data_IF_675387700710
#
_entry.id   IF_675387700710
#
_cell.length_a   1.000
_cell.length_b   1.000
_cell.length_c   1.000
_cell.angle_alpha   90.00
_cell.angle_beta   90.00
_cell.angle_gamma   90.00
#
_symmetry.space_group_name_H-M   'P 1'
#
loop_
_entity.id
_entity.type
_entity.pdbx_description
1 polymer ?
#
# COMPACT_ATOMS: atom_id res chain seq x y z
N UNK A 1 0.58 32.06 0.93
CA UNK A 1 1.38 31.76 -0.44
C UNK A 1 1.42 30.00 -1.04
N UNK A 2 0.34 30.63 -2.10
CA UNK A 2 -0.01 29.00 -2.96
C UNK A 2 1.54 28.44 -3.71
N UNK A 3 2.04 27.29 -3.20
CA UNK A 3 3.19 26.55 -3.68
C UNK A 3 2.53 25.82 -4.76
N UNK A 4 3.02 26.02 -5.95
CA UNK A 4 2.43 25.31 -7.49
C UNK A 4 2.87 23.78 -7.21
N UNK A 5 1.72 23.17 -7.71
CA UNK A 5 2.26 21.44 -8.14
C UNK A 5 3.55 21.38 -8.48
N UNK A 6 3.98 22.01 -9.41
CA UNK A 6 6.17 21.88 -10.04
C UNK A 6 6.70 22.44 -8.98
N UNK A 7 6.08 23.19 -8.28
CA UNK A 7 7.35 23.84 -7.48
C UNK A 7 7.51 23.12 -6.47
N UNK A 8 6.58 22.20 -5.87
CA UNK A 8 6.73 21.01 -4.71
C UNK A 8 7.13 19.83 -5.68
N UNK A 9 7.09 19.21 -6.57
CA UNK A 9 7.57 18.27 -7.57
C UNK A 9 8.99 19.23 -8.01
N UNK A 10 9.65 19.74 -8.08
CA UNK A 10 10.77 19.86 -8.43
C UNK A 10 11.72 20.14 -7.09
N UNK A 11 11.39 20.62 -5.77
CA UNK A 11 11.39 20.44 -4.63
C UNK A 11 11.99 18.98 -4.20
N UNK A 12 11.15 18.22 -4.21
CA UNK A 12 11.35 16.62 -3.95
C UNK A 12 12.28 16.00 -5.17
N UNK A 13 11.86 15.54 -5.95
CA UNK A 13 12.44 15.45 -7.23
C UNK A 13 14.57 15.97 -7.07
N UNK A 14 14.02 17.55 -6.56
CA UNK A 14 15.74 17.96 -6.88
C UNK A 14 16.98 17.08 -5.69
N UNK A 15 15.88 16.60 -4.80
CA UNK A 15 16.91 15.61 -3.76
C UNK A 15 16.95 14.45 -4.17
N UNK A 16 16.08 13.78 -5.22
CA UNK A 16 16.44 12.41 -5.80
C UNK A 16 16.19 12.12 -7.30
N UNK A 17 17.08 12.82 -7.78
CA UNK A 17 17.48 12.80 -9.14
C UNK A 17 17.23 11.18 -10.02
N UNK A 18 18.05 10.21 -9.50
CA UNK A 18 17.29 9.16 -10.05
C UNK A 18 16.39 8.14 -10.07
N UNK A 19 15.63 8.75 -8.85
CA UNK A 19 14.00 8.44 -9.06
C UNK A 19 13.14 9.28 -10.33
N UNK A 20 13.45 10.20 -10.35
CA UNK A 20 12.64 11.29 -11.81
C UNK A 20 13.54 10.18 -12.95
N UNK A 21 13.85 9.13 -13.42
CA UNK A 21 14.26 8.74 -14.46
C UNK A 21 13.23 7.71 -14.29
N UNK A 22 12.53 7.00 -13.26
CA UNK A 22 11.89 5.97 -13.31
C UNK A 22 10.52 6.01 -13.73
N UNK A 23 10.41 7.32 -13.54
CA UNK A 23 8.39 7.88 -13.57
C UNK A 23 7.83 8.52 -15.09
N UNK A 24 8.94 8.05 -16.49
CA UNK A 24 8.71 8.83 -17.07
C UNK A 24 7.80 8.01 -18.61
N UNK A 25 7.56 7.20 -18.25
CA UNK A 25 6.65 6.13 -18.53
C UNK A 25 5.25 6.71 -18.04
N UNK A 26 4.47 6.47 -19.66
CA UNK A 26 2.78 6.93 -19.49
C UNK A 26 2.12 6.27 -18.45
N UNK A 27 1.98 6.14 -17.16
CA UNK A 27 1.22 5.84 -16.28
C UNK A 27 0.87 7.14 -15.77
N UNK A 28 -0.41 7.80 -15.05
CA UNK A 28 -0.79 8.04 -14.65
C UNK A 28 -0.32 8.46 -12.40
N UNK A 29 0.57 9.18 -12.16
CA UNK A 29 1.51 9.27 -11.30
C UNK A 29 -0.07 8.95 -10.22
N UNK A 30 0.10 8.00 -9.24
CA UNK A 30 -0.31 7.90 -7.88
C UNK A 30 -0.43 9.53 -7.48
N UNK A 31 -1.37 9.98 -6.25
CA UNK A 31 -1.37 10.86 -5.92
C UNK A 31 -0.33 10.46 -4.60
N UNK A 32 0.68 10.53 -3.88
CA UNK A 32 0.99 10.32 -2.82
C UNK A 32 0.50 10.65 -1.36
N UNK A 33 0.31 10.01 -0.72
CA UNK A 33 0.04 9.94 0.99
C UNK A 33 1.35 9.84 1.59
N UNK A 34 1.69 9.94 1.91
CA UNK A 34 2.98 10.65 3.02
C UNK A 34 2.57 10.20 4.70
N UNK A 35 2.79 9.08 4.94
CA UNK A 35 2.78 8.72 6.14
C UNK A 35 3.85 8.97 7.11
N UNK A 36 3.62 9.45 8.57
CA UNK A 36 5.00 9.10 9.34
C UNK A 36 4.06 8.75 10.72
N UNK A 37 4.90 7.83 10.88
CA UNK A 37 4.32 6.35 12.16
C UNK A 37 5.07 6.80 13.93
N UNK A 38 4.84 7.47 14.48
CA UNK A 38 5.79 6.57 15.84
C UNK A 38 5.50 6.11 16.49
N UNK A 39 5.92 4.77 17.16
CA UNK A 39 5.58 3.65 17.95
C UNK A 39 6.32 3.72 19.02
N UNK A 40 5.11 3.63 19.98
CA UNK A 40 6.36 3.81 21.93
C UNK A 40 5.47 3.20 22.77
N UNK A 41 6.39 2.39 23.37
CA UNK A 41 6.13 1.01 24.21
C UNK A 41 7.20 1.49 25.32
N UNK A 42 6.72 1.03 26.64
CA UNK A 42 7.75 1.05 27.86
C UNK A 42 8.89 -0.12 27.41
N UNK A 43 9.86 -0.24 28.43
CA UNK A 43 11.31 -1.07 27.90
C UNK A 43 10.85 -2.33 27.77
N UNK A 44 9.81 -3.35 28.34
CA UNK A 44 9.60 -4.83 28.45
C UNK A 44 8.71 -5.05 27.57
N UNK A 45 8.61 -4.25 26.54
CA UNK A 45 7.67 -4.15 25.39
C UNK A 45 8.22 -3.92 24.01
N UNK A 46 9.79 -3.71 24.30
CA UNK A 46 11.05 -2.98 23.06
C UNK A 46 10.51 -4.03 21.88
N UNK A 47 10.60 -5.91 22.34
CA UNK A 47 10.44 -6.28 21.36
C UNK A 47 9.16 -5.96 20.48
N UNK A 48 8.27 -6.05 20.96
CA UNK A 48 6.76 -5.80 19.64
C UNK A 48 7.41 -4.33 18.75
N UNK A 49 8.02 -3.70 18.96
CA UNK A 49 8.54 -2.35 18.52
C UNK A 49 9.75 -2.72 17.65
N UNK A 50 10.24 -3.75 17.58
CA UNK A 50 11.68 -4.41 17.40
C UNK A 50 10.74 -5.67 15.91
N UNK A 51 10.03 -5.94 16.45
CA UNK A 51 8.83 -7.07 15.36
C UNK A 51 8.60 -5.73 14.30
N UNK A 52 7.63 -5.01 14.68
CA UNK A 52 6.79 -3.66 13.57
C UNK A 52 7.67 -3.29 12.85
N UNK A 53 8.94 -2.62 13.80
CA UNK A 53 9.85 -2.17 12.61
C UNK A 53 10.76 -3.20 11.64
N UNK A 54 10.77 -3.93 12.22
CA UNK A 54 11.25 -5.33 11.17
C UNK A 54 10.50 -5.22 9.93
N UNK A 55 9.21 -5.86 10.07
CA UNK A 55 7.56 -5.90 9.47
C UNK A 55 7.89 -4.89 7.99
N UNK A 56 8.50 -3.39 8.57
CA UNK A 56 8.18 -2.24 7.55
C UNK A 56 9.55 -2.51 6.98
N UNK A 57 10.74 -2.92 7.20
CA UNK A 57 12.07 -2.90 6.46
C UNK A 57 12.14 -4.12 5.67
N UNK A 58 11.06 -4.99 5.68
CA UNK A 58 10.74 -6.38 4.95
C UNK A 58 9.53 -6.13 3.53
N UNK A 59 9.99 -7.03 2.98
CA UNK A 59 8.90 -7.06 1.78
C UNK A 59 7.46 -7.29 1.95
N UNK A 60 6.32 -6.45 1.30
CA UNK A 60 4.84 -7.29 1.15
C UNK A 60 4.61 -7.17 2.79
N UNK A 61 5.09 -5.59 3.33
CA UNK A 61 4.69 -5.26 4.40
C UNK A 61 3.28 -5.22 4.94
N UNK A 62 2.40 -4.93 4.32
CA UNK A 62 0.35 -4.96 4.52
C UNK A 62 0.18 -6.14 4.22
N UNK A 63 0.80 -7.44 3.93
CA UNK A 63 0.66 -8.85 3.80
C UNK A 63 1.66 -9.18 5.37
N UNK A 64 2.14 -8.84 5.34
CA UNK A 64 1.96 -9.33 7.09
C UNK A 64 1.44 -9.10 8.16
N UNK A 65 0.62 -7.97 7.96
CA UNK A 65 -0.32 -7.66 9.01
C UNK A 65 -1.64 -7.83 8.66
N UNK A 66 -2.09 -7.68 7.33
CA UNK A 66 -3.01 -8.39 6.76
C UNK A 66 -3.23 -9.03 5.79
N UNK A 67 -3.40 -10.27 5.41
CA UNK A 67 -2.92 -11.07 4.60
C UNK A 67 -3.82 -11.06 3.40
N UNK A 68 -3.02 -10.92 2.22
CA UNK A 68 -3.96 -10.63 0.96
C UNK A 68 -4.23 -12.66 0.62
N UNK A 69 -5.37 -12.55 -0.49
CA UNK A 69 -5.76 -13.53 -0.71
C UNK A 69 -4.01 -14.18 -2.06
N UNK A 70 -4.19 -15.53 -1.78
CA UNK A 70 -3.16 -16.07 -3.10
C UNK A 70 -3.93 -16.32 -4.37
N UNK A 71 -4.55 -14.90 -5.29
CA UNK A 71 -4.98 -14.72 -6.39
C UNK A 71 -4.68 -16.17 -7.20
N UNK A 72 -3.70 -16.71 -7.50
CA UNK A 72 -3.26 -17.77 -8.42
C UNK A 72 -4.47 -18.57 -8.22
N UNK A 73 -4.40 -19.02 -6.92
CA UNK A 73 -5.17 -20.54 -6.30
C UNK A 73 -6.62 -19.69 -5.86
N UNK A 74 -7.01 -18.56 -5.81
CA UNK A 74 -8.54 -18.29 -5.38
C UNK A 74 -9.18 -18.44 -6.79
N UNK A 75 -10.11 -19.30 -6.73
CA UNK A 75 -11.25 -19.75 -7.79
C UNK A 75 -12.08 -17.96 -8.20
N UNK A 76 -12.36 -17.65 -9.19
CA UNK A 76 -13.10 -16.90 -9.87
C UNK A 76 -14.28 -16.98 -9.35
N UNK A 77 -15.50 -16.00 -8.74
CA UNK A 77 -16.34 -16.21 -8.85
C UNK A 77 -17.38 -15.03 -10.29
N UNK A 78 -18.45 -15.50 -10.65
CA UNK A 78 -19.30 -14.59 -11.19
C UNK A 78 -19.20 -13.53 -11.71
N UNK A 79 -19.00 -12.89 -10.15
CA UNK A 79 -18.99 -11.52 -9.62
C UNK A 79 -18.04 -10.89 -10.07
N UNK A 80 -16.71 -11.41 -9.99
CA UNK A 80 -15.62 -11.22 -10.16
C UNK A 80 -15.52 -10.49 -12.22
N UNK A 81 -16.22 -10.70 -12.77
CA UNK A 81 -15.99 -10.90 -14.18
C UNK A 81 -17.19 -9.93 -14.80
N UNK A 82 -17.47 -8.22 -14.31
CA UNK A 82 -17.71 -7.72 -15.16
C UNK A 82 -17.96 -8.21 -16.58
N UNK A 83 -18.78 -8.42 -17.37
CA UNK A 83 -19.62 -8.18 -18.52
C UNK A 83 -18.75 -9.41 -19.23
N UNK A 84 -18.82 -10.91 -18.35
CA UNK A 84 -18.28 -11.93 -19.82
C UNK A 84 -18.70 -12.37 -18.99
N UNK A 85 -19.22 -13.58 -19.51
CA UNK A 85 -19.02 -15.15 -19.32
C UNK A 85 -18.14 -16.28 -19.11
N UNK A 86 -17.08 -16.05 -17.78
CA UNK A 86 -16.36 -17.15 -18.15
C UNK A 86 -16.79 -18.37 -16.92
N UNK A 87 -16.91 -19.16 -17.68
CA UNK A 87 -17.21 -20.54 -17.30
C UNK A 87 -16.44 -21.26 -16.84
N UNK A 88 -14.65 -21.09 -17.41
CA UNK A 88 -14.17 -21.99 -17.23
C UNK A 88 -12.57 -21.86 -17.73
N UNK A 89 -11.95 -20.30 -17.19
CA UNK A 89 -11.10 -20.01 -17.46
C UNK A 89 -10.27 -19.32 -16.16
N UNK A 90 -8.62 -18.57 -16.73
CA UNK A 90 -8.24 -17.60 -15.55
C UNK A 90 -8.71 -16.42 -16.24
N UNK A 91 -8.63 -15.33 -15.54
CA UNK A 91 -8.98 -14.12 -16.05
C UNK A 91 -8.08 -13.71 -17.28
N UNK A 92 -8.53 -12.98 -18.18
CA UNK A 92 -7.67 -12.71 -19.24
C UNK A 92 -8.32 -13.64 -20.36
N UNK A 93 -8.92 -14.96 -20.28
CA UNK A 93 -8.61 -16.06 -21.47
C UNK A 93 -10.19 -16.65 -21.66
N UNK A 94 -11.10 -16.34 -22.73
CA UNK A 94 -11.84 -16.81 -23.45
C UNK A 94 -11.94 -18.27 -23.73
N UNK A 95 -13.32 -19.21 -23.03
CA UNK A 95 -12.54 -20.39 -23.70
C UNK A 95 -13.52 -20.65 -25.70
N UNK A 96 -12.48 -21.28 -26.18
CA UNK A 96 -12.80 -21.36 -27.36
C UNK A 96 -13.57 -22.73 -28.15
N UNK A 97 -14.60 -22.64 -28.75
CA UNK A 97 -15.76 -24.19 -28.84
C UNK A 97 -14.52 -25.19 -29.26
N UNK A 98 -13.06 -25.09 -29.44
CA UNK A 98 -12.07 -25.91 -30.41
C UNK A 98 -11.87 -26.18 -28.58
N UNK A 99 -11.85 -25.74 -27.86
CA UNK A 99 -10.93 -26.53 -26.36
C UNK A 99 -9.94 -25.62 -26.28
N UNK A 100 -9.34 -24.61 -26.63
CA UNK A 100 -8.45 -23.57 -26.84
C UNK A 100 -8.89 -22.64 -25.93
N UNK A 101 -7.65 -21.15 -25.33
CA UNK A 101 -8.15 -20.19 -25.00
C UNK A 101 -7.68 -19.25 -25.86
N UNK A 102 -8.27 -18.31 -25.89
CA UNK A 102 -7.86 -17.06 -26.55
C UNK A 102 -8.07 -15.56 -25.41
N UNK A 103 -6.59 -15.22 -25.55
CA UNK A 103 -6.36 -13.51 -24.78
C UNK A 103 -7.22 -12.97 -25.08
N UNK A 104 -7.71 -12.54 -23.72
CA UNK A 104 -8.76 -11.09 -24.20
C UNK A 104 -7.94 -9.93 -23.76
N UNK A 105 -6.79 -10.37 -23.16
CA UNK A 105 -5.98 -8.85 -22.47
C UNK A 105 -6.48 -8.03 -21.77
N UNK A 106 -7.22 -8.81 -20.82
CA UNK A 106 -7.36 -8.19 -19.30
C UNK A 106 -6.93 -8.89 -18.61
N UNK A 107 -6.18 -8.32 -16.88
CA UNK A 107 -5.59 -8.78 -15.83
C UNK A 107 -6.14 -9.08 -15.16
N UNK A 108 -6.19 -10.12 -13.92
CA UNK A 108 -6.29 -9.89 -13.40
C UNK A 108 -6.25 -8.41 -12.00
N UNK A 109 -7.17 -7.73 -11.58
CA UNK A 109 -7.51 -7.14 -10.90
C UNK A 109 -8.64 -6.67 -9.87
N UNK A 110 -8.88 -8.55 -9.16
CA UNK A 110 -9.38 -8.57 -8.04
C UNK A 110 -8.43 -8.41 -6.38
N UNK A 111 -7.17 -8.07 -6.95
CA UNK A 111 -6.41 -7.41 -5.73
C UNK A 111 -6.64 -5.90 -5.27
N UNK A 112 -7.12 -5.12 -6.44
CA UNK A 112 -6.97 -3.62 -6.37
C UNK A 112 -8.74 -3.37 -5.28
N UNK A 113 -9.60 -4.53 -5.44
CA UNK A 113 -10.38 -3.71 -4.71
C UNK A 113 -10.42 -4.22 -3.75
N UNK A 114 -9.72 -5.33 -3.47
CA UNK A 114 -9.72 -5.93 -2.09
C UNK A 114 -8.79 -5.46 -1.54
N UNK A 115 -7.80 -5.11 -2.13
CA UNK A 115 -6.93 -3.68 -0.82
C UNK A 115 -7.42 -2.86 -0.26
N UNK A 116 -8.03 -2.30 -1.54
CA UNK A 116 -9.14 -0.35 -1.15
C UNK A 116 -9.81 -0.90 -0.23
N UNK A 117 -10.34 -2.25 0.28
CA UNK A 117 -11.31 -2.77 1.31
C UNK A 117 -10.79 -2.97 2.52
N UNK A 118 -9.89 -3.66 2.41
CA UNK A 118 -9.02 -4.34 3.72
C UNK A 118 -7.59 -3.68 4.06
N UNK A 119 -6.77 -2.42 2.92
CA UNK A 119 -6.09 -1.55 3.51
C UNK A 119 -6.30 -0.09 3.46
N UNK A 120 -7.70 0.01 2.98
CA UNK A 120 -7.94 1.62 2.84
C UNK A 120 -6.80 2.15 1.78
N UNK A 121 -5.68 1.30 1.09
CA UNK A 121 -4.77 1.62 0.27
C UNK A 121 -5.00 0.81 -1.12
N UNK A 122 -4.26 0.89 -2.77
CA UNK A 122 -4.21 0.23 -3.69
C UNK A 122 -2.54 -0.59 -3.44
N UNK A 123 -1.64 -0.01 -2.89
CA UNK A 123 -0.53 -0.69 -2.73
C UNK A 123 0.16 -0.74 -1.63
N UNK A 124 0.88 -1.86 -1.62
CA UNK A 124 1.95 -1.87 0.04
C UNK A 124 2.75 -0.43 0.16
N UNK A 125 2.83 -0.61 1.65
CA UNK A 125 4.34 0.66 1.41
C UNK A 125 5.29 0.66 0.75
N UNK A 126 5.83 1.87 0.09
CA UNK A 126 6.90 2.12 -0.51
C UNK A 126 7.99 3.38 -0.07
N UNK A 127 8.83 3.25 -0.54
CA UNK A 127 9.59 4.59 -0.18
C UNK A 127 10.35 4.76 1.55
N UNK A 128 10.25 3.02 1.99
CA UNK A 128 10.15 3.08 3.91
C UNK A 128 11.25 3.60 4.27
N UNK A 129 11.15 4.55 5.52
CA UNK A 129 12.60 5.47 6.29
C UNK A 129 12.42 5.15 7.48
N UNK A 130 13.14 4.69 8.36
CA UNK A 130 13.65 4.59 9.49
C UNK A 130 14.37 6.20 10.22
N UNK A 131 13.58 7.15 10.78
CA UNK A 131 13.70 8.32 10.73
C UNK A 131 13.96 8.45 12.65
N UNK A 132 13.99 7.51 13.08
CA UNK A 132 14.33 7.63 14.73
C UNK A 132 14.26 5.84 14.75
N UNK A 133 15.08 5.36 15.56
CA UNK A 133 15.55 4.00 15.87
C UNK A 133 15.74 3.99 17.54
N UNK A 134 14.97 4.64 18.26
CA UNK A 134 15.24 4.21 19.47
C UNK A 134 14.33 3.13 19.81
N UNK A 135 14.86 2.32 20.87
CA UNK A 135 13.71 0.85 21.24
C UNK A 135 12.98 1.40 21.70
N UNK A 136 12.22 2.31 22.68
CA UNK A 136 11.75 2.75 23.54
C UNK A 136 10.48 3.26 22.70
N UNK A 137 11.05 4.06 21.44
CA UNK A 137 10.46 4.86 20.42
C UNK A 137 11.04 5.05 19.00
N UNK A 138 10.20 4.43 18.44
CA UNK A 138 10.40 4.14 16.59
C UNK A 138 9.62 4.99 15.31
N UNK A 139 10.34 5.48 15.00
CA UNK A 139 9.39 6.52 13.90
C UNK A 139 9.92 6.06 12.54
N UNK A 140 8.72 5.77 11.66
CA UNK A 140 9.08 5.33 10.37
C UNK A 140 8.20 5.89 9.50
N UNK A 141 8.57 6.51 8.27
CA UNK A 141 8.25 7.09 6.96
C UNK A 141 8.08 6.38 5.88
N UNK A 142 7.27 6.60 5.24
CA UNK A 142 6.72 5.78 4.25
C UNK A 142 5.53 6.47 2.97
N UNK A 143 5.32 5.89 1.77
CA UNK A 143 3.69 6.45 1.05
C UNK A 143 3.33 5.76 1.01
N UNK A 144 2.13 5.67 0.47
CA UNK A 144 0.80 4.97 0.11
C UNK A 144 -0.06 5.09 -1.14
N UNK A 145 -0.65 5.03 -1.89
CA UNK A 145 -0.87 5.31 -2.96
C UNK A 145 -2.67 6.01 -2.87
N UNK A 146 -2.80 7.11 -2.65
CA UNK A 146 -3.86 7.95 -2.62
C UNK A 146 -4.45 8.25 -1.66
N UNK A 147 -4.78 7.73 -0.22
CA UNK A 147 -5.11 7.24 0.91
C UNK A 147 -4.30 7.01 1.82
N UNK A 148 -4.18 7.10 3.34
CA UNK A 148 -3.47 6.33 4.04
C UNK A 148 -4.38 5.23 4.47
N UNK A 149 -2.97 3.96 4.88
CA UNK A 149 -3.54 2.68 5.23
C UNK A 149 -4.63 2.52 6.40
N UNK A 150 -5.81 2.85 6.83
CA UNK A 150 -6.29 2.89 8.05
C UNK A 150 -6.62 1.65 8.53
N UNK A 151 -7.26 0.66 7.70
CA UNK A 151 -7.28 -0.80 8.63
C UNK A 151 -5.80 -1.43 8.63
N UNK A 152 -4.78 -1.12 8.29
CA UNK A 152 -3.14 -1.27 8.75
C UNK A 152 -3.16 -0.58 9.95
N UNK A 153 -3.22 0.40 10.53
CA UNK A 153 -3.04 1.48 11.25
C UNK A 153 -4.02 0.54 12.49
N UNK A 154 -5.12 0.18 12.44
CA UNK A 154 -6.04 -0.23 13.12
C UNK A 154 -5.65 -1.83 13.60
N UNK A 155 -5.00 -2.72 12.70
CA UNK A 155 -4.76 -4.29 12.80
C UNK A 155 -3.28 -4.58 13.81
N UNK A 156 -2.16 -3.20 13.38
CA UNK A 156 -1.42 -2.66 14.28
C UNK A 156 -1.88 -2.77 15.96
N UNK A 157 -2.61 -1.71 16.06
CA UNK A 157 -3.03 -1.45 17.57
C UNK A 157 -3.34 -2.46 18.01
N UNK A 158 -4.59 -3.60 17.37
CA UNK A 158 -5.00 -4.85 18.06
C UNK A 158 -4.23 -5.83 18.32
N UNK A 159 -3.17 -6.25 17.00
CA UNK A 159 -1.87 -6.57 17.41
C UNK A 159 -0.67 -6.76 18.44
N UNK A 160 -1.06 -5.53 18.74
CA UNK A 160 0.22 -4.62 19.80
C UNK A 160 -0.30 -3.90 20.58
N UNK A 161 -1.33 -4.32 21.41
CA UNK A 161 -1.69 -3.89 22.35
C UNK A 161 -0.96 -2.90 23.82
N UNK A 162 0.33 -3.44 23.86
CA UNK A 162 1.14 -2.66 24.73
C UNK A 162 1.85 -1.06 23.76
N UNK A 163 1.59 -1.36 22.71
CA UNK A 163 2.52 -0.28 21.88
C UNK A 163 1.38 0.75 21.35
N UNK A 164 1.84 1.79 21.79
CA UNK A 164 0.77 3.58 21.64
C UNK A 164 1.41 3.86 20.09
N UNK A 165 0.25 3.93 19.21
CA UNK A 165 0.95 4.12 17.90
C UNK A 165 0.08 5.67 17.58
N UNK A 166 1.22 6.21 17.16
CA UNK A 166 0.71 7.47 16.49
C UNK A 166 0.92 7.71 15.47
N UNK A 167 -0.30 8.19 14.88
CA UNK A 167 0.01 8.12 13.04
C UNK A 167 -0.55 9.25 12.10
N UNK A 168 0.38 9.69 11.61
CA UNK A 168 0.25 11.41 10.89
C UNK A 168 0.72 10.82 9.15
N UNK A 169 -0.72 11.66 8.54
CA UNK A 169 -0.79 11.30 7.23
C UNK A 169 -1.00 12.54 6.48
N UNK A 170 -0.37 12.85 5.27
CA UNK A 170 -0.76 13.99 4.24
C UNK A 170 -0.48 13.73 3.07
N UNK A 171 -2.05 14.20 1.96
CA UNK A 171 -1.95 13.67 1.03
C UNK A 171 -2.50 15.00 0.55
N UNK A 172 -1.22 15.58 -0.27
CA UNK A 172 -1.15 17.58 -0.76
C UNK A 172 -1.97 17.06 -1.82
N UNK A 173 -2.31 15.89 -2.76
CA UNK A 173 -2.75 16.19 -4.49
C UNK A 173 -4.20 16.38 -3.93
N UNK A 174 -5.22 15.64 -2.45
CA UNK A 174 -6.85 15.94 -2.32
C UNK A 174 -6.48 17.05 -1.43
N UNK A 175 -5.66 17.76 -0.77
CA UNK A 175 -5.27 18.88 0.28
C UNK A 175 -5.70 18.13 1.85
N UNK A 176 -5.80 17.04 2.18
CA UNK A 176 -6.26 16.38 3.45
C UNK A 176 -4.87 16.22 4.52
N UNK A 177 -4.98 16.26 5.36
CA UNK A 177 -3.96 15.66 6.42
C UNK A 177 -4.58 15.32 7.99
N UNK A 178 -3.93 14.48 8.69
CA UNK A 178 -4.30 14.18 9.71
C UNK A 178 -3.88 13.00 10.18
N UNK A 179 -4.33 12.58 11.78
CA UNK A 179 -3.92 11.92 12.17
C UNK A 179 -5.10 10.61 12.12
N UNK A 180 -4.99 8.88 12.16
CA UNK A 180 -5.56 8.19 12.24
C UNK A 180 -5.57 7.37 13.62
#
# INVERSE_FOLDING_TARGET
MRITKVELYDKYYSTYPDKAKLYRGDTEMPNHCHNRVTFYASPEHNDQIAKIKQMFLDENIFTQIIPEPDWANTPLMSSDVKGTVYDRGKVGELPMPDGTFQSTGRHDDRWYDWRLANWDTKWDAYDVVVTDDDPECTEIEFNTAWSPPTAICNAIREQYEDVSVSWFYDEPGMEIAGYL
#
